data_IF_485610896700
#
_entry.id   IF_485610896700
#
_cell.length_a   1.000
_cell.length_b   1.000
_cell.length_c   1.000
_cell.angle_alpha   90.00
_cell.angle_beta   90.00
_cell.angle_gamma   90.00
#
_symmetry.space_group_name_H-M   'P 1'
#
loop_
_entity.id
_entity.type
_entity.pdbx_description
1 polymer ?
#
# COMPACT_ATOMS: atom_id res chain seq x y z
N UNK A 1 28.32 -43.21 -5.12
CA UNK A 1 27.28 -43.96 -4.78
C UNK A 1 25.89 -43.49 -5.68
N UNK A 2 25.64 -44.37 -6.22
CA UNK A 2 24.30 -43.88 -7.05
C UNK A 2 23.03 -44.87 -6.61
N UNK A 3 22.21 -43.59 -5.33
CA UNK A 3 21.28 -44.03 -4.92
C UNK A 3 20.09 -44.22 -5.80
N UNK A 4 19.57 -45.29 -5.95
CA UNK A 4 18.29 -45.96 -6.59
C UNK A 4 16.69 -44.89 -6.70
N UNK A 5 16.88 -44.53 -6.95
CA UNK A 5 14.95 -43.55 -7.20
C UNK A 5 14.24 -44.02 -6.64
N UNK A 6 14.25 -46.21 -6.40
CA UNK A 6 13.22 -46.66 -6.02
C UNK A 6 12.80 -46.77 -4.68
N UNK A 7 14.45 -46.39 -4.01
CA UNK A 7 14.33 -46.71 -2.33
C UNK A 7 13.52 -45.29 -1.69
N UNK A 8 13.35 -44.53 -2.50
CA UNK A 8 12.92 -43.19 -1.45
C UNK A 8 11.59 -43.16 -1.87
N UNK A 9 10.81 -44.14 -2.81
CA UNK A 9 9.59 -43.96 -2.77
C UNK A 9 9.23 -45.17 -1.63
N UNK A 10 9.88 -45.81 -1.52
CA UNK A 10 9.67 -47.55 -0.47
C UNK A 10 9.32 -46.64 0.93
N UNK A 11 9.93 -45.20 1.25
CA UNK A 11 10.38 -45.05 3.10
C UNK A 11 8.98 -43.71 3.29
N UNK A 12 8.11 -43.00 1.84
CA UNK A 12 7.07 -42.57 2.46
C UNK A 12 5.78 -43.07 2.23
N UNK A 13 5.89 -44.37 2.11
CA UNK A 13 4.59 -44.88 1.89
C UNK A 13 4.06 -45.48 3.39
N UNK A 14 5.24 -45.62 3.75
CA UNK A 14 4.53 -46.01 5.51
C UNK A 14 4.86 -44.99 6.30
N UNK A 15 5.28 -43.79 6.40
CA UNK A 15 5.20 -42.26 6.82
C UNK A 15 3.64 -41.81 6.45
N UNK A 16 2.46 -42.24 5.64
CA UNK A 16 1.50 -41.69 4.74
C UNK A 16 0.39 -42.58 5.97
N UNK A 17 0.58 -43.51 6.08
CA UNK A 17 -0.63 -44.17 6.98
C UNK A 17 -0.64 -44.20 8.32
N UNK A 18 0.40 -43.30 9.20
CA UNK A 18 0.62 -42.91 10.17
C UNK A 18 0.31 -41.12 10.71
N UNK A 19 0.01 -40.60 9.31
CA UNK A 19 -0.58 -39.23 9.21
C UNK A 19 -1.95 -39.11 9.45
N UNK A 20 -2.41 -40.01 8.76
CA UNK A 20 -3.83 -40.08 8.19
C UNK A 20 -5.25 -40.46 9.70
N UNK A 21 -4.01 -41.05 11.08
CA UNK A 21 -5.19 -41.79 11.89
C UNK A 21 -5.15 -40.39 13.12
N UNK A 22 -4.02 -39.26 12.81
CA UNK A 22 -3.83 -38.00 13.57
C UNK A 22 -4.81 -36.93 13.13
N UNK A 23 -5.40 -37.12 11.90
CA UNK A 23 -6.04 -35.72 11.55
C UNK A 23 -7.59 -35.82 11.62
N UNK A 24 -7.61 -36.64 12.51
CA UNK A 24 -9.11 -36.55 12.66
C UNK A 24 -9.56 -35.60 14.36
N UNK A 25 -8.47 -34.85 14.49
CA UNK A 25 -8.60 -34.16 15.40
C UNK A 25 -9.28 -32.35 14.98
N UNK A 26 -11.03 -31.68 15.18
CA UNK A 26 -11.48 -31.21 13.92
C UNK A 26 -10.46 -29.77 14.19
N UNK A 27 -9.34 -28.90 13.72
CA UNK A 27 -9.05 -27.53 13.05
C UNK A 27 -9.61 -26.98 13.48
N UNK A 28 -11.13 -27.07 13.04
CA UNK A 28 -12.52 -26.47 13.55
C UNK A 28 -12.91 -25.80 15.40
N UNK A 29 -12.44 -27.29 15.96
CA UNK A 29 -12.43 -27.00 17.39
C UNK A 29 -11.68 -26.13 18.27
N UNK A 30 -9.87 -26.35 17.25
CA UNK A 30 -9.34 -25.55 18.07
C UNK A 30 -9.57 -23.86 17.88
N UNK A 31 -9.84 -23.74 17.12
CA UNK A 31 -9.99 -21.87 17.09
C UNK A 31 -11.55 -21.36 17.42
N UNK A 32 -12.34 -22.28 17.75
CA UNK A 32 -12.90 -21.62 19.03
C UNK A 32 -13.08 -21.48 20.32
N UNK A 33 -12.17 -22.72 20.90
CA UNK A 33 -11.67 -22.68 22.32
C UNK A 33 -10.16 -22.84 22.60
N UNK A 34 -9.52 -23.04 21.64
CA UNK A 34 -8.16 -22.69 22.14
C UNK A 34 -6.90 -21.45 22.12
N UNK A 35 -7.46 -21.13 23.02
CA UNK A 35 -6.46 -19.66 23.73
C UNK A 35 -5.71 -20.76 23.26
N UNK A 36 -4.50 -21.13 22.40
CA UNK A 36 -3.16 -21.14 22.14
C UNK A 36 -2.83 -20.81 23.70
N UNK A 37 -2.18 -21.27 24.76
CA UNK A 37 -1.42 -20.48 25.90
C UNK A 37 -0.62 -19.59 25.33
N UNK A 38 -0.78 -18.31 25.25
CA UNK A 38 0.23 -17.15 25.00
C UNK A 38 0.00 -16.62 23.45
N UNK A 39 -0.76 -17.46 22.37
CA UNK A 39 -0.86 -16.61 21.03
C UNK A 39 -1.93 -15.47 21.30
N UNK A 40 -2.46 -14.67 20.84
CA UNK A 40 -3.25 -13.84 20.75
C UNK A 40 -4.81 -14.54 19.75
N UNK A 41 -5.93 -14.14 20.03
CA UNK A 41 -6.76 -14.53 19.05
C UNK A 41 -6.49 -13.70 17.46
N UNK A 42 -6.52 -14.63 16.35
CA UNK A 42 -5.95 -13.77 15.21
C UNK A 42 -7.35 -13.34 14.54
N UNK A 43 -7.04 -11.80 14.35
CA UNK A 43 -7.98 -10.80 13.76
C UNK A 43 -8.22 -10.26 12.61
N UNK A 44 -8.93 -10.50 11.66
CA UNK A 44 -8.66 -9.83 10.48
C UNK A 44 -7.65 -10.64 9.45
N UNK A 45 -7.03 -11.84 9.42
CA UNK A 45 -6.73 -12.57 8.81
C UNK A 45 -7.42 -13.73 8.02
N UNK A 46 -8.58 -14.29 8.87
CA UNK A 46 -9.54 -14.69 8.07
C UNK A 46 -9.87 -15.12 6.49
N UNK A 47 -9.82 -13.73 6.26
CA UNK A 47 -9.90 -13.19 4.83
C UNK A 47 -9.37 -13.76 3.30
N UNK A 48 -7.76 -13.88 4.00
CA UNK A 48 -6.45 -14.18 2.78
C UNK A 48 -6.85 -15.75 3.00
N UNK A 49 -7.03 -16.41 3.98
CA UNK A 49 -7.07 -17.89 4.22
C UNK A 49 -8.05 -18.80 3.59
N UNK A 50 -9.04 -17.70 3.23
CA UNK A 50 -10.41 -18.25 2.93
C UNK A 50 -10.96 -17.27 1.64
N UNK A 51 -9.95 -16.55 0.76
CA UNK A 51 -10.03 -16.15 -0.29
C UNK A 51 -9.91 -17.43 -1.33
N UNK A 52 -11.27 -17.85 -2.10
CA UNK A 52 -10.89 -18.77 -3.08
C UNK A 52 -11.33 -17.96 -4.44
N UNK A 53 -9.56 -18.04 -5.31
CA UNK A 53 -10.01 -16.93 -6.50
C UNK A 53 -10.75 -17.56 -7.34
N UNK A 54 -11.64 -16.37 -7.86
CA UNK A 54 -12.90 -16.57 -9.00
C UNK A 54 -12.23 -17.52 -10.11
N UNK A 55 -12.76 -18.66 -10.40
CA UNK A 55 -12.07 -19.82 -11.32
C UNK A 55 -12.69 -19.16 -13.15
N UNK A 56 -11.55 -18.70 -14.20
CA UNK A 56 -11.95 -18.52 -15.26
C UNK A 56 -12.29 -17.18 -15.15
N UNK A 57 -11.80 -16.10 -14.36
CA UNK A 57 -11.75 -14.72 -14.89
C UNK A 57 -11.16 -14.14 -16.46
N UNK A 58 -12.50 -13.76 -16.81
CA UNK A 58 -11.92 -12.98 -18.27
C UNK A 58 -11.62 -11.80 -17.89
N UNK A 59 -10.35 -11.28 -18.47
CA UNK A 59 -9.51 -10.27 -18.04
C UNK A 59 -10.28 -9.10 -18.80
N UNK A 60 -11.52 -7.98 -18.16
CA UNK A 60 -11.89 -7.09 -18.91
C UNK A 60 -11.07 -5.84 -19.12
N UNK A 61 -10.76 -5.71 -19.93
CA UNK A 61 -9.48 -4.94 -20.25
C UNK A 61 -9.70 -3.69 -20.76
N UNK A 62 -11.12 -3.13 -21.17
CA UNK A 62 -11.93 -1.94 -21.06
C UNK A 62 -11.40 -0.72 -20.60
N UNK A 63 -10.66 0.27 -20.99
CA UNK A 63 -10.37 1.69 -20.46
C UNK A 63 -11.39 2.03 -19.78
N UNK A 64 -11.41 2.95 -18.60
CA UNK A 64 -12.22 3.93 -17.89
C UNK A 64 -11.90 5.18 -18.54
N UNK A 65 -12.65 6.32 -17.46
CA UNK A 65 -13.03 7.20 -18.37
C UNK A 65 -11.83 8.59 -18.16
N UNK A 66 -11.37 7.93 -16.70
CA UNK A 66 -10.53 9.09 -16.18
C UNK A 66 -8.72 9.47 -16.14
N UNK A 67 -8.32 10.05 -16.64
CA UNK A 67 -7.21 10.30 -16.89
C UNK A 67 -6.17 10.06 -15.74
N UNK A 68 -5.54 9.45 -15.46
CA UNK A 68 -4.24 8.81 -14.27
C UNK A 68 -3.24 9.70 -14.43
N UNK A 69 -2.74 10.43 -13.38
CA UNK A 69 -1.55 11.24 -13.28
C UNK A 69 -0.61 10.56 -12.41
N UNK A 70 0.48 9.97 -12.95
CA UNK A 70 1.60 9.21 -12.24
C UNK A 70 2.45 10.78 -11.41
N UNK A 71 2.51 10.30 -10.06
CA UNK A 71 3.39 10.73 -9.22
C UNK A 71 4.67 9.93 -9.02
N UNK A 72 5.64 10.74 -8.73
CA UNK A 72 6.77 10.33 -8.09
C UNK A 72 6.70 10.23 -7.19
N UNK A 73 7.28 8.75 -6.51
CA UNK A 73 7.29 8.81 -4.80
C UNK A 73 8.67 9.15 -3.78
N UNK A 74 9.36 9.33 -5.05
CA UNK A 74 10.83 9.73 -4.72
C UNK A 74 10.80 10.88 -2.90
N UNK A 75 10.84 10.91 -2.00
CA UNK A 75 11.02 12.19 -1.40
C UNK A 75 11.59 13.86 -1.83
N UNK A 76 11.04 14.02 -1.75
CA UNK A 76 11.07 15.60 -2.20
C UNK A 76 11.76 15.96 -0.90
N UNK A 77 13.36 15.79 -0.53
CA UNK A 77 13.96 15.76 0.49
C UNK A 77 14.17 17.29 0.63
N UNK A 78 13.60 17.98 1.60
CA UNK A 78 13.38 19.26 2.16
C UNK A 78 14.84 19.50 2.80
N UNK A 79 15.86 19.83 2.20
CA UNK A 79 17.02 20.27 3.56
C UNK A 79 16.69 21.57 3.28
N UNK A 80 17.27 22.43 4.13
CA UNK A 80 16.95 23.98 4.25
C UNK A 80 18.23 24.31 2.92
N UNK A 81 17.73 25.49 2.04
CA UNK A 81 18.29 26.03 1.11
C UNK A 81 18.10 25.17 -0.14
N UNK A 82 16.89 24.03 -0.48
CA UNK A 82 16.36 23.93 -1.82
C UNK A 82 16.08 24.90 -3.00
N UNK A 83 16.53 24.37 -3.79
CA UNK A 83 16.22 25.12 -4.78
C UNK A 83 14.52 24.59 -5.31
N UNK A 84 13.75 25.02 -5.15
CA UNK A 84 12.33 24.47 -5.57
C UNK A 84 12.16 24.44 -6.87
N UNK A 85 12.73 25.79 -7.44
CA UNK A 85 12.09 26.01 -9.09
C UNK A 85 13.05 24.97 -9.57
N UNK A 86 14.47 24.71 -9.73
CA UNK A 86 15.12 23.57 -10.12
C UNK A 86 14.37 22.25 -9.90
N UNK A 87 14.05 21.68 -8.74
CA UNK A 87 13.36 20.59 -8.23
C UNK A 87 12.36 20.33 -9.57
N UNK A 88 11.06 21.06 -9.68
CA UNK A 88 10.19 21.02 -10.24
C UNK A 88 10.38 21.20 -11.52
N UNK A 89 11.05 21.86 -11.99
CA UNK A 89 11.65 22.04 -13.53
C UNK A 89 12.21 20.69 -13.88
N UNK A 90 13.26 20.15 -13.12
CA UNK A 90 13.83 18.83 -13.15
C UNK A 90 12.94 17.47 -12.94
N UNK A 91 11.32 17.77 -12.40
CA UNK A 91 10.37 17.06 -12.64
C UNK A 91 9.41 16.56 -13.75
N UNK A 92 9.83 18.00 -14.43
CA UNK A 92 8.59 18.46 -15.19
C UNK A 92 9.98 17.74 -16.69
N UNK A 93 10.99 17.91 -16.94
CA UNK A 93 11.71 17.26 -17.35
C UNK A 93 12.16 15.74 -17.75
N UNK A 94 11.91 15.58 -16.41
CA UNK A 94 11.75 13.77 -16.27
C UNK A 94 10.08 13.07 -16.80
N UNK A 95 8.82 14.26 -17.01
CA UNK A 95 7.74 13.75 -17.31
C UNK A 95 6.90 13.60 -16.27
N UNK A 96 7.93 14.27 -15.35
CA UNK A 96 6.56 14.15 -13.63
C UNK A 96 5.71 15.10 -13.94
N UNK A 97 4.49 15.30 -13.09
CA UNK A 97 3.56 16.09 -12.69
C UNK A 97 2.38 16.77 -11.40
N UNK A 98 3.84 15.27 -10.98
CA UNK A 98 2.99 15.05 -9.57
C UNK A 98 4.24 14.49 -8.46
N UNK A 99 4.02 14.70 -7.15
CA UNK A 99 4.71 14.01 -6.54
C UNK A 99 4.19 13.98 -4.83
N UNK A 100 4.88 13.20 -3.84
CA UNK A 100 4.66 13.70 -2.83
C UNK A 100 5.23 14.71 -1.65
N UNK A 101 4.29 15.50 -0.72
CA UNK A 101 4.61 16.52 -0.58
C UNK A 101 5.52 15.74 0.78
N UNK A 102 6.60 16.05 0.96
CA UNK A 102 7.46 15.71 1.75
C UNK A 102 7.06 14.77 3.17
N UNK A 103 7.86 14.03 3.59
CA UNK A 103 7.90 13.09 4.72
C UNK A 103 7.19 13.91 5.87
N UNK A 104 7.52 12.63 6.91
CA UNK A 104 7.26 13.61 8.67
C UNK A 104 8.37 14.04 8.94
N UNK A 105 9.63 13.99 8.34
CA UNK A 105 11.16 14.62 8.30
C UNK A 105 10.74 16.39 8.22
N UNK A 106 9.51 16.88 7.55
CA UNK A 106 9.23 17.78 7.61
C UNK A 106 8.55 18.44 8.78
N UNK A 107 7.48 17.53 9.38
CA UNK A 107 7.06 17.97 10.85
C UNK A 107 8.12 18.03 11.47
N UNK A 108 9.24 17.43 11.25
CA UNK A 108 10.60 17.55 12.65
C UNK A 108 11.21 19.41 12.86
N UNK A 109 10.67 20.02 11.55
CA UNK A 109 11.38 21.35 11.20
C UNK A 109 10.04 22.36 10.76
N UNK A 110 10.11 23.81 12.10
CA UNK A 110 8.68 24.12 11.49
C UNK A 110 9.33 24.99 9.83
N UNK A 111 8.35 24.86 9.01
CA UNK A 111 8.81 25.62 7.64
C UNK A 111 8.23 26.88 7.53
N UNK A 112 8.84 27.62 7.72
CA UNK A 112 8.59 29.70 7.13
C UNK A 112 7.59 29.56 6.35
N UNK A 113 6.51 30.71 6.36
CA UNK A 113 5.26 31.01 5.69
C UNK A 113 5.78 31.51 4.48
N UNK A 114 7.25 32.05 4.46
CA UNK A 114 7.58 32.67 3.10
C UNK A 114 7.92 31.01 2.19
N UNK A 115 8.58 30.36 3.05
CA UNK A 115 9.22 28.86 2.31
C UNK A 115 7.72 28.14 1.64
N UNK A 116 6.81 28.42 2.67
CA UNK A 116 5.42 27.85 1.99
C UNK A 116 4.91 28.06 1.10
N UNK A 117 4.78 29.36 0.98
CA UNK A 117 4.26 30.68 -0.30
C UNK A 117 5.28 30.19 -1.60
N UNK A 118 6.66 29.83 -1.51
CA UNK A 118 7.82 29.69 -2.57
C UNK A 118 7.42 28.30 -2.96
N UNK A 119 6.88 26.97 -2.29
CA UNK A 119 6.84 26.21 -2.61
C UNK A 119 5.36 26.32 -3.35
N UNK A 120 4.34 26.84 -2.73
CA UNK A 120 3.40 26.72 -3.54
C UNK A 120 3.54 27.72 -4.89
N UNK A 121 4.10 28.46 -4.80
CA UNK A 121 4.44 29.10 -6.61
C UNK A 121 5.11 28.69 -7.72
N UNK A 122 6.10 27.75 -6.80
CA UNK A 122 7.12 27.28 -7.55
C UNK A 122 6.28 25.91 -8.43
N UNK A 123 5.43 25.31 -7.38
CA UNK A 123 4.22 23.95 -8.10
C UNK A 123 3.42 24.27 -8.91
N UNK A 124 3.00 25.35 -8.91
CA UNK A 124 1.84 26.06 -10.08
C UNK A 124 2.73 26.81 -11.03
N UNK A 125 3.86 27.45 -11.46
CA UNK A 125 4.98 27.89 -11.84
C UNK A 125 5.31 26.44 -13.21
N UNK A 126 5.48 25.57 -12.63
CA UNK A 126 6.05 24.20 -13.22
C UNK A 126 4.92 22.82 -13.48
N UNK A 127 3.72 23.41 -12.97
CA UNK A 127 2.40 22.66 -13.29
C UNK A 127 2.69 21.14 -12.52
N UNK A 128 3.65 21.24 -10.98
CA UNK A 128 3.40 20.32 -10.62
C UNK A 128 2.66 20.47 -9.37
N UNK A 129 1.87 18.75 -8.65
CA UNK A 129 1.10 19.09 -7.40
C UNK A 129 1.37 18.35 -6.54
N UNK A 130 1.44 18.53 -5.11
CA UNK A 130 1.13 17.53 -4.32
C UNK A 130 -0.12 16.83 -3.91
N UNK A 131 0.13 15.82 -4.01
CA UNK A 131 -1.48 15.04 -3.69
C UNK A 131 -1.73 14.58 -2.45
N UNK A 132 -0.82 14.48 -1.83
CA UNK A 132 -0.75 13.97 -0.59
C UNK A 132 1.02 14.27 0.49
N UNK A 133 0.55 14.08 1.45
CA UNK A 133 1.43 13.76 2.55
C UNK A 133 2.10 12.47 3.27
N UNK A 134 3.27 12.00 2.89
CA UNK A 134 4.16 10.79 3.29
C UNK A 134 3.96 11.00 4.80
N UNK A 135 2.95 10.43 6.34
CA UNK A 135 3.42 10.11 7.43
C UNK A 135 3.42 9.00 7.96
N UNK A 136 4.69 8.17 7.96
CA UNK A 136 4.28 6.74 7.87
C UNK A 136 4.53 6.46 9.22
N UNK A 137 3.20 6.27 9.54
CA UNK A 137 3.12 6.19 11.35
C UNK A 137 2.98 5.15 12.15
N UNK A 138 2.54 4.94 13.14
CA UNK A 138 2.70 3.35 13.86
C UNK A 138 1.55 3.56 14.97
N UNK A 139 0.55 4.01 14.67
CA UNK A 139 -0.44 4.90 15.26
C UNK A 139 -1.28 3.52 16.81
N UNK A 140 -0.56 1.98 16.78
CA UNK A 140 -0.89 1.44 17.81
C UNK A 140 0.62 0.57 18.44
N UNK A 141 2.05 1.65 18.23
CA UNK A 141 3.30 1.12 18.84
C UNK A 141 2.63 1.22 20.21
N UNK A 142 3.82 0.94 20.95
CA UNK A 142 3.49 0.72 22.42
C UNK A 142 4.34 1.49 23.39
N UNK A 143 3.98 1.45 24.38
CA UNK A 143 5.00 2.39 25.74
C UNK A 143 4.28 3.71 25.55
N UNK A 144 3.27 4.14 24.75
CA UNK A 144 2.76 5.67 24.52
C UNK A 144 3.23 6.61 23.14
N UNK A 145 4.22 5.51 22.37
CA UNK A 145 4.33 5.88 20.72
C UNK A 145 3.24 6.20 20.11
N UNK A 146 2.47 5.02 20.31
CA UNK A 146 1.55 5.63 19.76
C UNK A 146 0.34 6.58 19.19
N UNK A 147 0.64 7.06 20.27
CA UNK A 147 -0.49 8.40 20.36
C UNK A 147 0.42 9.89 20.43
N UNK A 148 2.21 9.90 20.04
CA UNK A 148 2.64 10.63 19.49
C UNK A 148 2.66 10.35 18.06
N UNK A 149 2.75 9.19 17.31
CA UNK A 149 2.31 9.09 16.54
C UNK A 149 1.00 9.54 15.70
N UNK A 150 0.02 9.46 16.33
CA UNK A 150 -0.90 10.65 16.42
C UNK A 150 -1.40 11.42 16.46
N UNK A 151 -0.68 12.23 17.20
CA UNK A 151 -0.57 13.83 17.03
C UNK A 151 0.62 13.98 16.12
N UNK A 152 1.58 13.15 15.23
CA UNK A 152 2.39 14.15 14.03
C UNK A 152 1.45 13.88 12.68
N UNK A 153 0.85 12.41 12.99
CA UNK A 153 -0.30 12.57 11.64
C UNK A 153 -1.72 13.65 11.54
N UNK A 154 -1.91 14.19 12.95
CA UNK A 154 -3.09 14.95 12.96
C UNK A 154 -1.84 16.92 12.59
N UNK A 155 -1.29 16.53 12.64
CA UNK A 155 0.01 17.99 12.44
C UNK A 155 -0.03 17.85 10.52
N UNK A 156 0.30 16.68 10.48
CA UNK A 156 0.22 16.18 8.88
C UNK A 156 -0.48 16.51 8.05
N UNK A 157 -2.04 16.29 8.77
CA UNK A 157 -3.54 17.17 8.42
C UNK A 157 -3.38 18.41 7.98
N UNK A 158 -2.81 19.08 9.13
CA UNK A 158 -2.71 20.75 9.07
C UNK A 158 -2.13 21.26 8.08
N UNK A 159 -0.58 20.38 7.85
CA UNK A 159 0.50 20.78 7.14
C UNK A 159 0.03 20.57 5.48
N UNK A 160 -1.15 18.87 5.40
CA UNK A 160 -1.63 19.07 4.12
C UNK A 160 -2.53 19.76 3.60
N UNK A 161 -3.87 20.55 4.74
CA UNK A 161 -4.38 21.62 4.29
C UNK A 161 -3.49 23.17 3.93
N UNK A 162 -2.52 23.30 4.09
CA UNK A 162 -1.55 24.35 4.28
C UNK A 162 -1.51 24.59 2.45
N UNK A 163 -0.48 22.78 1.81
CA UNK A 163 0.01 22.48 0.64
C UNK A 163 -1.31 22.48 -0.43
N UNK A 164 -2.74 22.31 -0.15
CA UNK A 164 -3.47 21.90 -1.04
C UNK A 164 -3.12 20.11 -1.07
N UNK A 165 -3.27 19.86 0.02
CA UNK A 165 -3.12 17.76 -0.51
C UNK A 165 -4.32 17.59 -0.06
N UNK A 166 -4.50 16.22 -1.04
CA UNK A 166 -5.97 15.62 -0.62
C UNK A 166 -6.12 14.65 0.04
N UNK A 167 -4.86 13.86 0.65
CA UNK A 167 -4.20 13.13 1.68
C UNK A 167 -3.28 13.28 2.68
N UNK A 168 -3.53 12.84 3.65
CA UNK A 168 -2.19 12.30 4.37
C UNK A 168 -2.56 10.60 4.20
N UNK A 169 -0.95 10.63 3.74
CA UNK A 169 -0.74 8.34 3.63
C UNK A 169 -0.19 8.09 4.98
N UNK A 170 -0.57 7.15 5.69
CA UNK A 170 0.26 7.25 6.61
C UNK A 170 -0.38 5.38 6.62
N UNK A 171 0.43 4.70 7.66
CA UNK A 171 -0.03 3.15 8.57
C UNK A 171 -0.61 2.62 9.82
N UNK A 172 -1.28 2.03 10.15
CA UNK A 172 -1.57 1.98 11.10
C UNK A 172 -0.70 0.91 11.94
N UNK A 173 0.20 0.38 11.86
CA UNK A 173 1.39 -0.30 11.86
C UNK A 173 1.77 -1.29 13.05
N UNK A 174 2.52 -1.67 13.69
CA UNK A 174 2.89 -2.73 14.76
C UNK A 174 2.30 -2.48 15.96
N UNK A 175 2.16 -3.67 16.48
CA UNK A 175 2.01 -3.74 18.24
C UNK A 175 3.53 -3.95 18.74
N UNK A 176 4.90 -3.15 17.38
CA UNK A 176 6.01 -3.31 18.12
C UNK A 176 6.86 -2.07 18.18
N UNK A 177 7.72 -1.24 18.29
CA UNK A 177 8.21 -0.02 18.48
C UNK A 177 8.25 0.18 16.43
N UNK A 178 9.04 -0.46 15.99
CA UNK A 178 8.90 -0.13 14.66
C UNK A 178 8.23 -0.83 13.79
N UNK A 179 7.32 0.09 12.98
CA UNK A 179 6.33 -0.17 12.16
C UNK A 179 6.01 -1.25 11.84
N UNK A 180 7.42 -1.60 10.61
CA UNK A 180 7.35 -2.58 9.60
C UNK A 180 7.43 -3.65 10.11
N UNK A 181 7.56 -3.78 11.75
CA UNK A 181 7.66 -5.49 12.13
C UNK A 181 6.74 -6.54 12.21
N UNK A 182 7.22 -7.42 11.71
CA UNK A 182 6.14 -8.95 11.59
C UNK A 182 5.90 -9.29 13.09
N UNK A 183 4.86 -9.02 13.91
CA UNK A 183 4.62 -9.62 15.49
C UNK A 183 3.24 -10.01 15.91
N UNK A 184 3.17 -10.73 16.42
CA UNK A 184 2.25 -11.75 16.53
C UNK A 184 0.87 -11.19 17.41
N UNK A 185 1.35 -9.76 18.28
CA UNK A 185 0.39 -9.03 18.55
C UNK A 185 -0.48 -8.22 17.41
N UNK A 186 0.26 -7.95 16.36
CA UNK A 186 -0.54 -7.13 15.26
C UNK A 186 -1.79 -7.45 14.71
N UNK A 187 -2.08 -8.95 15.03
CA UNK A 187 -3.44 -9.99 14.61
C UNK A 187 -4.08 -10.05 15.26
N UNK A 188 -3.81 -9.04 16.89
CA UNK A 188 -4.87 -9.63 17.88
C UNK A 188 -5.74 -8.76 17.81
N UNK A 189 -7.24 -8.78 19.06
CA UNK A 189 -8.07 -8.06 18.98
C UNK A 189 -8.05 -6.89 19.58
N UNK A 190 -6.72 -7.26 20.46
CA UNK A 190 -6.26 -5.46 21.15
C UNK A 190 -5.39 -4.89 19.80
N UNK A 191 -5.29 -5.01 19.00
CA UNK A 191 -4.45 -4.21 17.81
C UNK A 191 -5.24 -3.93 17.29
N UNK A 192 -6.61 -4.40 17.09
CA UNK A 192 -7.42 -3.97 16.13
C UNK A 192 -8.38 -2.72 16.76
N UNK A 193 -8.82 -2.65 18.29
CA UNK A 193 -9.67 -1.78 19.13
C UNK A 193 -8.88 -0.79 19.25
N UNK A 194 -7.14 -1.01 19.09
CA UNK A 194 -6.34 0.04 19.35
C UNK A 194 -6.08 0.67 17.64
N UNK A 195 -6.21 0.12 16.82
CA UNK A 195 -6.10 0.93 15.67
C UNK A 195 -7.33 1.38 15.24
N UNK A 196 -8.55 1.15 15.60
CA UNK A 196 -9.92 1.74 15.76
C UNK A 196 -10.25 3.06 16.30
N UNK A 197 -9.48 2.61 17.61
CA UNK A 197 -9.70 4.06 18.71
C UNK A 197 -8.75 5.17 18.61
N UNK A 198 -7.19 4.56 17.67
CA UNK A 198 -6.69 5.54 17.38
C UNK A 198 -7.03 6.43 15.85
N UNK A 199 -7.26 5.56 14.77
CA UNK A 199 -7.79 6.33 13.89
C UNK A 199 -8.99 7.22 14.43
N UNK A 200 -10.33 6.97 14.91
CA UNK A 200 -11.11 7.53 15.73
C UNK A 200 -10.97 8.77 16.39
N UNK A 201 -9.29 8.87 17.14
CA UNK A 201 -8.85 9.69 17.61
C UNK A 201 -8.59 11.26 16.69
N UNK A 202 -7.26 10.44 15.59
CA UNK A 202 -6.86 11.26 15.00
C UNK A 202 -8.47 11.93 13.75
N UNK A 203 -9.05 11.29 13.27
CA UNK A 203 -10.95 11.67 12.59
C UNK A 203 -11.10 12.63 13.49
N UNK A 204 -11.42 12.80 14.19
CA UNK A 204 -12.31 13.51 15.90
C UNK A 204 -11.33 14.62 16.05
N UNK A 205 -10.16 14.76 16.38
CA UNK A 205 -9.23 15.82 16.72
C UNK A 205 -9.43 16.73 15.19
N UNK A 206 -9.24 16.11 14.36
CA UNK A 206 -9.43 16.73 12.87
C UNK A 206 -10.74 17.14 11.84
N UNK A 207 -11.84 17.09 12.76
CA UNK A 207 -13.55 16.78 12.23
C UNK A 207 -13.75 17.88 11.13
N UNK A 208 -13.06 19.25 10.98
CA UNK A 208 -13.27 20.18 10.27
C UNK A 208 -12.66 20.06 9.11
N UNK A 209 -11.08 19.30 9.06
CA UNK A 209 -10.91 18.64 7.70
C UNK A 209 -11.21 18.51 6.85
N UNK A 210 -10.88 18.66 5.49
CA UNK A 210 -11.57 18.17 4.51
C UNK A 210 -10.51 16.99 3.92
N UNK A 211 -9.11 16.89 4.42
CA UNK A 211 -7.95 15.89 4.09
C UNK A 211 -8.47 14.56 4.84
N UNK A 212 -8.41 13.76 3.86
CA UNK A 212 -8.29 11.80 4.05
C UNK A 212 -7.21 11.57 4.54
N UNK A 213 -7.63 10.83 5.70
CA UNK A 213 -6.10 9.73 6.25
C UNK A 213 -6.11 8.49 5.46
N UNK A 214 -5.75 8.12 4.36
CA UNK A 214 -5.48 7.29 3.28
C UNK A 214 -4.41 6.34 4.63
N UNK A 215 -4.62 4.59 4.47
CA UNK A 215 -4.14 3.92 5.52
C UNK A 215 -3.77 2.63 3.88
N UNK A 216 -2.26 2.36 4.16
CA UNK A 216 -1.57 1.64 3.11
C UNK A 216 -1.52 0.29 4.11
N UNK A 217 -2.68 -0.62 3.80
CA UNK A 217 -2.65 -2.12 3.94
C UNK A 217 -1.10 -2.50 3.79
N UNK A 218 0.05 -3.54 4.76
CA UNK A 218 1.22 -3.79 4.73
C UNK A 218 1.08 -5.18 5.27
N UNK A 219 1.21 -6.08 4.55
CA UNK A 219 1.23 -7.92 5.08
C UNK A 219 1.70 -8.01 6.73
N UNK A 220 2.84 -7.08 7.17
CA UNK A 220 3.59 -7.44 8.40
C UNK A 220 2.58 -6.69 9.37
N UNK A 221 1.84 -5.80 9.29
CA UNK A 221 1.25 -4.78 10.33
C UNK A 221 -0.16 -5.34 10.31
N UNK A 222 -0.57 -4.85 11.23
CA UNK A 222 -2.29 -4.56 11.82
C UNK A 222 -2.94 -4.90 10.74
N UNK A 223 -3.35 -4.09 10.12
CA UNK A 223 -4.34 -3.56 8.54
C UNK A 223 -3.44 -4.28 7.70
N UNK A 224 -3.30 -5.92 6.89
CA UNK A 224 -2.48 -6.33 6.26
C UNK A 224 -2.56 -6.69 5.02
N UNK A 225 -4.25 -6.49 4.71
CA UNK A 225 -4.62 -6.62 3.27
C UNK A 225 -6.29 -5.67 3.12
N UNK A 226 -6.77 -5.83 1.84
CA UNK A 226 -7.81 -5.04 1.53
C UNK A 226 -9.21 -5.15 1.98
N UNK A 227 -9.54 -6.48 2.57
CA UNK A 227 -10.29 -6.89 3.40
C UNK A 227 -10.14 -6.15 5.18
N UNK A 228 -9.14 -6.38 5.46
CA UNK A 228 -8.82 -5.64 6.91
C UNK A 228 -9.10 -4.82 7.32
N UNK A 229 -8.41 -3.79 5.50
CA UNK A 229 -9.01 -2.08 5.91
C UNK A 229 -10.37 -1.99 5.46
N UNK A 230 -11.38 -2.71 4.76
CA UNK A 230 -12.56 -2.59 4.17
C UNK A 230 -13.26 -2.40 5.48
N UNK A 231 -13.09 -3.78 6.25
CA UNK A 231 -13.64 -4.18 7.87
C UNK A 231 -13.14 -2.41 9.00
N UNK A 232 -12.13 -2.38 9.24
CA UNK A 232 -11.56 -1.17 9.13
C UNK A 232 -12.10 0.55 9.41
N UNK A 233 -12.51 0.48 8.09
CA UNK A 233 -13.60 2.00 7.62
C UNK A 233 -14.96 1.48 8.09
N UNK A 234 -15.45 0.41 8.43
CA UNK A 234 -16.68 0.27 8.57
C UNK A 234 -17.04 0.75 10.13
N UNK A 235 -15.62 -0.42 10.94
CA UNK A 235 -15.72 -0.18 12.66
C UNK A 235 -14.83 1.46 12.83
N UNK A 236 -14.35 2.06 12.02
CA UNK A 236 -14.08 3.72 12.34
C UNK A 236 -15.44 4.50 12.17
N UNK A 237 -15.95 4.33 10.96
CA UNK A 237 -17.16 5.17 10.25
C UNK A 237 -17.09 6.40 10.23
N UNK A 238 -15.95 6.65 9.66
CA UNK A 238 -15.72 7.91 9.26
C UNK A 238 -15.32 8.04 7.63
N UNK A 239 -16.18 8.74 6.88
CA UNK A 239 -15.96 8.93 5.43
C UNK A 239 -14.62 9.42 4.88
N UNK A 240 -13.31 10.10 5.60
CA UNK A 240 -12.41 10.40 5.29
C UNK A 240 -11.35 9.36 5.57
N UNK A 241 -11.94 8.38 6.26
CA UNK A 241 -11.02 6.86 6.10
C UNK A 241 -10.69 6.43 4.80
N UNK A 242 -9.66 6.43 3.76
CA UNK A 242 -9.62 6.00 2.40
C UNK A 242 -7.94 4.94 2.45
N UNK A 243 -8.49 4.31 1.61
CA UNK A 243 -7.14 3.17 1.12
C UNK A 243 -6.37 3.65 0.44
N UNK A 244 -4.85 3.88 1.04
CA UNK A 244 -3.92 3.57 -0.31
C UNK A 244 -3.04 2.47 -0.84
N UNK A 245 -4.35 1.93 -1.89
CA UNK A 245 -3.64 0.66 -2.12
C UNK A 245 -2.33 0.39 -2.83
N UNK A 246 -1.43 -0.33 -1.77
CA UNK A 246 -0.80 -1.04 -2.48
C UNK A 246 -1.04 -2.55 -2.51
N UNK A 247 -1.63 -2.93 -3.17
CA UNK A 247 -1.72 -4.45 -3.91
C UNK A 247 -0.31 -5.58 -3.84
N UNK A 248 1.11 -4.82 -4.21
CA UNK A 248 2.30 -5.97 -3.62
C UNK A 248 2.68 -6.27 -2.57
N UNK A 249 2.16 -5.03 -1.70
CA UNK A 249 2.52 -5.29 -0.02
C UNK A 249 1.33 -6.04 0.40
N UNK A 250 0.42 -6.50 -0.43
CA UNK A 250 -0.64 -8.16 0.50
C UNK A 250 -0.37 -9.18 -0.30
N UNK A 251 0.61 -9.26 -1.49
CA UNK A 251 0.88 -10.59 -2.22
C UNK A 251 1.87 -11.61 -1.20
N UNK A 252 1.47 -12.67 -0.99
CA UNK A 252 2.07 -13.82 -0.82
C UNK A 252 1.87 -15.01 -1.74
N UNK A 253 2.93 -16.17 -1.50
CA UNK A 253 2.70 -17.07 -2.22
C UNK A 253 1.77 -17.76 -3.07
N UNK A 254 0.59 -18.05 -2.82
CA UNK A 254 -0.85 -18.33 -3.01
C UNK A 254 -1.25 -17.43 -3.93
N UNK A 255 -0.48 -15.87 -3.93
CA UNK A 255 -1.58 -14.77 -4.91
C UNK A 255 -0.40 -14.27 -6.04
N UNK A 256 0.79 -14.34 -5.65
CA UNK A 256 1.65 -13.89 -6.55
C UNK A 256 1.37 -14.45 -8.46
N UNK A 257 0.67 -15.07 -8.46
CA UNK A 257 0.56 -16.00 -9.82
C UNK A 257 -0.76 -15.70 -9.95
N UNK A 258 -1.48 -15.07 -9.60
CA UNK A 258 -2.95 -14.95 -9.48
C UNK A 258 -3.32 -13.37 -9.26
N UNK A 259 -2.49 -12.36 -9.88
CA UNK A 259 -2.43 -10.82 -9.92
C UNK A 259 -3.82 -10.47 -10.71
N UNK A 260 -4.60 -11.21 -11.76
CA UNK A 260 -5.57 -10.47 -12.42
C UNK A 260 -7.06 -10.40 -11.58
N UNK A 261 -6.67 -11.70 -10.61
CA UNK A 261 -8.18 -11.88 -9.76
C UNK A 261 -7.83 -11.13 -8.05
N UNK A 262 -6.76 -11.25 -7.87
CA UNK A 262 -6.35 -9.85 -6.74
C UNK A 262 -6.76 -9.04 -7.25
N UNK A 263 -6.23 -8.28 -7.67
CA UNK A 263 -6.40 -6.75 -8.47
C UNK A 263 -8.28 -6.76 -8.08
N UNK A 264 -8.71 -7.58 -9.37
CA UNK A 264 -10.07 -7.03 -9.69
C UNK A 264 -10.69 -7.50 -7.88
N UNK A 265 -10.97 -8.68 -7.66
CA UNK A 265 -11.64 -8.57 -6.08
C UNK A 265 -11.39 -7.57 -5.30
N UNK A 266 -9.53 -7.18 -5.36
CA UNK A 266 -9.42 -5.85 -4.18
C UNK A 266 -10.24 -4.48 -4.92
N UNK A 267 -10.20 -4.22 -5.98
CA UNK A 267 -10.56 -3.06 -6.55
C UNK A 267 -12.12 -2.89 -6.47
N UNK A 268 -12.93 -4.09 -7.06
CA UNK A 268 -14.49 -4.37 -6.48
C UNK A 268 -14.93 -3.99 -5.04
N UNK A 269 -13.73 -4.92 -4.26
CA UNK A 269 -14.21 -4.29 -2.81
C UNK A 269 -13.64 -3.30 -2.14
N UNK A 270 -13.02 -2.41 -3.11
CA UNK A 270 -12.71 -1.09 -2.43
C UNK A 270 -13.44 0.15 -2.94
N UNK A 271 -14.61 -0.27 -3.64
CA UNK A 271 -15.06 0.71 -4.93
C UNK A 271 -15.66 1.88 -4.03
N UNK A 272 -14.78 3.03 -4.96
CA UNK A 272 -15.37 4.46 -4.02
C UNK A 272 -14.03 4.77 -2.55
N UNK A 273 -13.63 4.01 -2.07
CA UNK A 273 -12.60 4.03 -1.19
C UNK A 273 -11.08 4.26 -1.24
N UNK A 274 -10.90 4.02 -2.94
CA UNK A 274 -9.14 4.42 -3.12
C UNK A 274 -9.14 6.15 -3.17
N UNK A 275 -7.87 6.16 -2.08
CA UNK A 275 -7.52 7.58 -2.60
C UNK A 275 -6.38 7.53 -3.30
N UNK A 276 -5.29 6.66 -3.15
CA UNK A 276 -4.70 6.58 -4.55
C UNK A 276 -4.30 4.72 -4.41
N UNK A 277 -3.35 4.44 -5.22
CA UNK A 277 -2.49 3.71 -5.52
C UNK A 277 -1.25 3.77 -6.30
N UNK A 278 -0.72 2.52 -5.19
CA UNK A 278 1.24 2.39 -5.62
C UNK A 278 1.20 1.48 -6.87
N UNK A 279 2.21 2.13 -7.07
CA UNK A 279 2.50 1.17 -8.87
C UNK A 279 4.22 0.84 -8.48
N UNK A 280 3.76 -0.67 -7.67
CA UNK A 280 5.15 -1.56 -7.77
C UNK A 280 4.92 -2.38 -8.89
N UNK A 281 6.32 -3.46 -8.86
CA UNK A 281 6.36 -4.58 -9.28
C UNK A 281 7.04 -5.85 -8.54
N UNK A 282 7.44 -6.77 -9.09
CA UNK A 282 7.89 -8.05 -8.43
C UNK A 282 7.83 -8.81 -9.11
N UNK A 283 8.85 -9.81 -8.79
CA UNK A 283 9.28 -11.49 -9.22
C UNK A 283 9.15 -12.88 -8.26
N UNK A 284 8.68 -13.69 -8.33
CA UNK A 284 9.15 -14.38 -7.16
C UNK A 284 10.13 -15.63 -7.63
N UNK A 285 10.95 -15.36 -6.91
CA UNK A 285 12.35 -16.07 -7.01
C UNK A 285 12.63 -16.99 -5.61
N UNK A 286 13.26 -17.74 -5.50
CA UNK A 286 13.63 -18.43 -3.94
C UNK A 286 12.48 -19.28 -3.58
N UNK A 287 13.26 -19.58 -2.23
CA UNK A 287 11.96 -20.21 -1.27
C UNK A 287 11.23 -19.26 -0.44
N UNK A 288 12.16 -18.65 0.60
CA UNK A 288 11.89 -17.45 1.26
C UNK A 288 12.74 -16.06 1.00
N UNK A 289 12.10 -15.33 0.99
CA UNK A 289 10.76 -14.66 1.03
C UNK A 289 9.75 -14.52 0.16
N UNK A 290 10.64 -15.42 -1.25
CA UNK A 290 10.27 -15.38 -2.33
C UNK A 290 10.08 -13.89 -3.29
N UNK A 291 9.73 -12.67 -2.35
CA UNK A 291 8.96 -11.27 -3.39
C UNK A 291 10.53 -11.10 -3.57
N UNK A 292 10.96 -10.11 -4.69
CA UNK A 292 11.79 -9.32 -5.21
C UNK A 292 11.36 -8.26 -5.68
N UNK A 293 11.71 -6.90 -5.87
CA UNK A 293 11.41 -6.15 -6.48
C UNK A 293 11.99 -6.29 -7.92
N UNK A 294 11.02 -5.69 -8.63
CA UNK A 294 10.96 -5.46 -10.25
C UNK A 294 10.64 -4.28 -11.17
N UNK A 295 10.85 -3.40 -12.13
CA UNK A 295 11.18 -2.84 -12.92
C UNK A 295 9.52 -2.77 -13.14
N UNK A 296 8.96 -1.54 -13.04
CA UNK A 296 7.35 -1.68 -13.32
C UNK A 296 6.89 -2.40 -15.20
N UNK A 297 5.99 -2.90 -14.72
CA UNK A 297 5.52 -3.70 -15.78
C UNK A 297 6.70 -5.10 -16.81
N UNK A 298 7.84 -5.12 -16.00
CA UNK A 298 8.33 -6.42 -16.16
C UNK A 298 8.35 -7.74 -15.27
N UNK A 299 7.55 -7.25 -14.18
CA UNK A 299 6.91 -8.58 -13.49
C UNK A 299 5.78 -9.49 -13.32
N UNK A 300 5.60 -9.83 -12.34
CA UNK A 300 4.60 -10.10 -11.77
C UNK A 300 3.10 -9.79 -12.17
N UNK A 301 3.07 -8.57 -11.95
CA UNK A 301 2.13 -7.61 -11.33
C UNK A 301 0.95 -7.38 -12.74
N UNK A 302 0.29 -7.66 -12.76
CA UNK A 302 -0.88 -8.17 -13.73
C UNK A 302 -1.00 -6.27 -14.84
N UNK A 303 -0.09 -5.23 -15.25
CA UNK A 303 -0.40 -3.89 -15.23
C UNK A 303 -1.15 -3.63 -16.24
N UNK A 304 -1.93 -4.29 -17.20
CA UNK A 304 -2.92 -4.39 -17.84
C UNK A 304 -4.04 -3.80 -17.51
N UNK A 305 -4.41 -5.17 -16.58
CA UNK A 305 -5.89 -5.48 -15.58
C UNK A 305 -5.34 -3.71 -14.53
N UNK A 306 -4.07 -3.89 -13.86
CA UNK A 306 -4.07 -2.54 -12.86
C UNK A 306 -4.27 -0.94 -13.70
N UNK A 307 -3.82 -0.70 -14.58
CA UNK A 307 -4.11 0.27 -15.41
C UNK A 307 -5.24 0.06 -15.60
N UNK A 308 -6.05 -0.32 -15.93
CA UNK A 308 -7.59 -0.66 -16.47
C UNK A 308 -8.68 -0.11 -14.95
N UNK A 309 -7.96 -0.79 -14.09
CA UNK A 309 -8.90 -0.85 -13.01
C UNK A 309 -8.60 0.70 -12.82
N UNK A 310 -7.41 1.17 -12.02
CA UNK A 310 -7.12 2.43 -11.85
C UNK A 310 -7.92 3.70 -12.79
N UNK A 311 -7.61 3.49 -13.74
CA UNK A 311 -8.49 4.10 -14.91
C UNK A 311 -10.01 4.83 -14.72
N UNK A 312 -10.48 3.18 -14.13
CA UNK A 312 -12.22 3.45 -13.70
C UNK A 312 -12.21 4.69 -12.44
N UNK A 313 -11.16 4.64 -11.57
CA UNK A 313 -11.29 5.77 -10.16
C UNK A 313 -11.68 7.03 -10.81
N UNK A 314 -12.70 7.48 -9.26
CA UNK A 314 -12.60 9.40 -9.69
C UNK A 314 -11.51 9.53 -9.31
N UNK A 315 -10.82 10.55 -10.57
CA UNK A 315 -9.64 11.39 -10.16
C UNK A 315 -8.57 10.30 -9.21
N UNK A 316 -8.27 9.31 -10.02
CA UNK A 316 -7.21 8.48 -9.96
C UNK A 316 -5.57 8.92 -9.43
N UNK A 317 -5.04 8.93 -8.66
CA UNK A 317 -3.28 8.92 -8.69
C UNK A 317 -2.42 7.93 -8.18
N UNK A 318 -1.60 7.71 -8.69
CA UNK A 318 -1.14 6.63 -8.96
C UNK A 318 0.94 6.50 -9.23
N UNK A 319 1.23 6.51 -7.67
CA UNK A 319 2.41 6.74 -6.97
C UNK A 319 3.51 5.57 -8.10
N UNK A 320 4.46 6.18 -8.62
CA UNK A 320 5.71 5.06 -8.91
C UNK A 320 6.47 4.54 -7.77
N UNK A 321 6.98 3.48 -7.51
CA UNK A 321 7.44 3.48 -5.75
C UNK A 321 8.73 2.33 -6.33
N UNK A 322 9.47 2.08 -4.73
CA UNK A 322 10.47 1.38 -5.10
C UNK A 322 11.50 1.20 -6.22
N UNK A 323 12.05 2.13 -6.54
CA UNK A 323 13.35 2.18 -7.15
C UNK A 323 14.24 2.64 -7.10
N UNK A 324 15.14 2.71 -7.66
CA UNK A 324 16.90 2.87 -6.98
C UNK A 324 17.55 3.92 -7.55
N UNK A 325 17.31 4.08 -8.84
CA UNK A 325 18.17 5.35 -9.58
C UNK A 325 17.15 6.37 -10.31
N UNK A 326 16.96 7.17 -10.42
CA UNK A 326 16.43 8.35 -11.47
C UNK A 326 16.43 7.33 -12.82
N UNK A 327 16.92 6.96 -13.16
CA UNK A 327 17.36 6.12 -14.31
C UNK A 327 15.87 5.00 -14.64
N UNK A 328 15.78 4.51 -13.60
CA UNK A 328 14.59 3.30 -13.20
C UNK A 328 13.58 3.61 -13.17
N UNK A 329 13.43 5.07 -12.72
CA UNK A 329 12.12 6.11 -12.61
C UNK A 329 11.71 6.21 -13.81
N UNK A 330 12.67 6.66 -14.90
CA UNK A 330 12.46 6.98 -16.04
C UNK A 330 11.28 5.85 -16.94
N UNK A 331 11.98 4.85 -17.01
CA UNK A 331 12.16 3.44 -17.44
C UNK A 331 10.95 3.34 -16.98
N UNK A 332 10.61 3.10 -15.58
CA UNK A 332 9.15 2.64 -15.15
C UNK A 332 8.05 3.27 -15.53
N UNK A 333 8.01 4.98 -16.11
CA UNK A 333 7.21 5.76 -17.00
C UNK A 333 7.27 5.42 -18.07
N UNK A 334 8.06 4.93 -18.84
CA UNK A 334 8.03 4.82 -20.22
C UNK A 334 7.35 3.47 -20.32
N UNK A 335 7.38 2.42 -19.58
CA UNK A 335 7.01 1.09 -19.23
C UNK A 335 5.07 1.16 -19.26
N UNK A 336 5.05 2.05 -18.22
CA UNK A 336 3.70 2.38 -17.50
C UNK A 336 2.46 3.13 -19.15
N UNK A 337 3.36 3.86 -19.59
CA UNK A 337 2.89 4.75 -20.72
C UNK A 337 2.51 3.96 -21.84
N UNK A 338 3.71 3.39 -22.12
CA UNK A 338 3.29 1.97 -23.26
C UNK A 338 2.60 0.90 -23.17
N UNK A 339 2.39 0.93 -21.82
CA UNK A 339 0.69 -0.28 -21.69
C UNK A 339 0.14 0.61 -21.85
N UNK A 340 -0.27 1.43 -20.89
CA UNK A 340 -1.51 2.19 -20.92
C UNK A 340 -1.89 2.83 -22.31
N UNK A 341 -0.87 3.08 -23.46
CA UNK A 341 -0.97 3.69 -24.67
C UNK A 341 -1.89 2.33 -25.39
N UNK A 342 -1.21 1.36 -25.64
CA UNK A 342 -1.68 0.11 -26.15
C UNK A 342 -3.43 -0.61 -25.61
N UNK A 343 -3.49 0.01 -24.48
CA UNK A 343 -4.67 -0.07 -23.49
C UNK A 343 -5.90 1.20 -23.84
N UNK A 344 -5.36 2.14 -24.31
CA UNK A 344 -6.30 3.29 -24.89
C UNK A 344 -6.46 3.63 -23.43
N UNK A 345 -5.47 3.66 -22.18
CA UNK A 345 -5.87 4.36 -20.74
C UNK A 345 -5.25 5.58 -21.23
N UNK A 346 -5.94 6.88 -20.47
CA UNK A 346 -5.07 7.80 -20.57
C UNK A 346 -4.18 8.09 -19.26
N UNK A 347 -3.15 8.83 -19.74
CA UNK A 347 -2.17 9.22 -18.95
C UNK A 347 -1.36 10.85 -19.12
N UNK A 348 -2.01 11.37 -18.08
CA UNK A 348 -1.74 12.90 -17.72
C UNK A 348 -0.08 13.56 -17.94
N UNK A 349 -0.13 14.54 -19.24
CA UNK A 349 0.93 15.09 -19.64
C UNK A 349 1.20 14.25 -20.92
N UNK A 350 2.70 14.71 -21.79
CA UNK A 350 3.22 14.22 -22.97
C UNK A 350 4.15 13.14 -22.23
N UNK A 351 4.68 11.94 -22.96
CA UNK A 351 5.61 11.59 -22.86
C UNK A 351 6.88 12.66 -23.53
N UNK A 352 8.11 12.95 -22.79
CA UNK A 352 8.81 13.29 -23.73
C UNK A 352 9.63 12.49 -24.40
N UNK A 353 9.91 12.27 -25.47
CA UNK A 353 11.10 11.60 -26.51
C UNK A 353 12.13 11.58 -25.75
#
# INVERSE_FOLDING_TARGET
MKISRRKFFAGAGAAASGFAAASASPIAAQSAEAKRAGLPDVWGQDFLYQWTPPQNVKRDLTPGPNTIRLSNSQDITNKEGTDYSQLFQTMRDGGWTACEAPSSQWLSRKIPESEVQEIKTQLKAHDVVFYGIHCAGNIIAPEGEGEQWQKHIIEAIHSAEEFGCQFVLTHVGSMYPQRDTAHPQNWSREAWEKSVQGLKNILKATAGSKIEVAIEPVNTESINNPWAFKRLKEDVGDPRLMCGLDITNCVFAGTAFRMTELLNTAFDLLDGDIAYVHAKDFVWNGMMPGLNWALQGTGLMDYETFLVRVSRIKNPKMYVEFLRTPEEYQEAQRNIRTIAANLGVKIYGEQKA
#
